data_IF_982717625458
#
_entry.id   IF_982717625458
#
_cell.length_a   1.000
_cell.length_b   1.000
_cell.length_c   1.000
_cell.angle_alpha   90.00
_cell.angle_beta   90.00
_cell.angle_gamma   90.00
#
_symmetry.space_group_name_H-M   'P 1'
#
loop_
_entity.id
_entity.type
_entity.pdbx_description
1 polymer ?
#
# COMPACT_ATOMS: atom_id res chain seq x y z
N UNK A 1 -9.50 7.58 -27.55
CA UNK A 1 -7.96 7.88 -27.19
C UNK A 1 -8.20 6.63 -26.08
N UNK A 2 -7.16 4.97 -26.10
CA UNK A 2 -6.80 4.39 -24.78
C UNK A 2 -5.88 5.16 -24.10
N UNK A 3 -6.38 5.03 -22.66
CA UNK A 3 -5.11 5.14 -22.00
C UNK A 3 -4.22 4.41 -21.47
N UNK A 4 -2.82 4.15 -21.88
CA UNK A 4 -1.73 3.67 -21.87
C UNK A 4 -1.57 3.12 -20.53
N UNK A 5 -1.94 1.57 -19.87
CA UNK A 5 -1.93 1.00 -18.64
C UNK A 5 -0.06 1.27 -18.39
N UNK A 6 0.14 1.36 -17.39
CA UNK A 6 1.44 1.51 -17.57
C UNK A 6 1.52 -0.20 -17.08
N UNK A 7 3.10 -0.64 -17.63
CA UNK A 7 3.71 -1.94 -17.15
C UNK A 7 4.03 -2.50 -15.93
N UNK A 8 3.35 -3.17 -15.31
CA UNK A 8 4.38 -3.79 -13.90
C UNK A 8 5.77 -4.69 -14.13
N UNK A 9 6.48 -4.20 -14.11
CA UNK A 9 7.82 -4.73 -14.08
C UNK A 9 8.61 -5.02 -12.93
N UNK A 10 10.04 -5.41 -12.70
CA UNK A 10 10.68 -5.35 -12.12
C UNK A 10 10.69 -6.19 -10.59
N UNK A 11 11.57 -5.45 -10.28
CA UNK A 11 11.38 -5.99 -8.38
C UNK A 11 10.81 -4.88 -7.48
N UNK A 12 9.55 -5.50 -6.67
CA UNK A 12 8.83 -4.85 -6.14
C UNK A 12 9.06 -5.75 -4.48
N UNK A 13 9.21 -4.47 -3.46
CA UNK A 13 9.25 -4.38 -2.22
C UNK A 13 8.12 -4.42 -1.67
N UNK A 14 8.02 -5.59 -0.65
CA UNK A 14 6.58 -5.35 -0.13
C UNK A 14 6.74 -4.27 1.34
N UNK A 15 5.69 -3.64 1.56
CA UNK A 15 5.99 -2.62 2.56
C UNK A 15 5.63 -3.55 4.11
N UNK A 16 6.43 -3.49 5.15
CA UNK A 16 6.40 -3.75 6.04
C UNK A 16 5.54 -2.97 7.28
N UNK A 17 4.95 -3.52 8.22
CA UNK A 17 4.57 -2.68 9.12
C UNK A 17 4.98 -2.60 10.39
N UNK A 18 5.63 -1.63 10.55
CA UNK A 18 6.72 -1.40 11.74
C UNK A 18 5.15 -1.42 13.44
N UNK A 19 5.96 -1.97 14.05
CA UNK A 19 4.59 -2.25 15.30
C UNK A 19 5.60 -1.96 16.48
N UNK A 20 5.22 -1.32 17.02
CA UNK A 20 5.23 -0.13 18.43
C UNK A 20 5.22 -1.17 19.52
N UNK A 21 6.19 -1.31 20.71
CA UNK A 21 5.87 -1.84 22.07
C UNK A 21 4.51 -1.85 22.47
N UNK A 22 3.48 -0.98 22.68
CA UNK A 22 2.21 -0.56 22.50
C UNK A 22 1.15 -1.38 21.67
N UNK A 23 1.84 -2.04 20.92
CA UNK A 23 0.76 -2.52 19.27
C UNK A 23 0.15 -1.73 18.08
N UNK A 24 0.76 -0.50 18.29
CA UNK A 24 0.71 0.80 17.52
C UNK A 24 1.55 0.85 16.25
N UNK A 25 1.19 0.98 15.29
CA UNK A 25 1.83 1.25 14.09
C UNK A 25 2.89 2.23 14.30
N UNK A 26 4.15 1.71 14.08
CA UNK A 26 5.29 3.22 14.29
C UNK A 26 5.32 3.89 12.96
N UNK A 27 4.30 5.24 12.91
CA UNK A 27 4.28 5.88 11.67
C UNK A 27 5.71 6.14 11.40
N UNK A 28 6.47 6.91 12.18
CA UNK A 28 8.08 7.57 12.26
C UNK A 28 8.85 5.79 11.31
N UNK A 29 9.10 4.83 12.18
CA UNK A 29 9.82 3.80 11.46
C UNK A 29 9.18 3.56 10.04
N UNK A 30 7.93 3.86 10.34
CA UNK A 30 7.48 3.51 8.53
C UNK A 30 7.65 4.16 7.43
N UNK A 31 7.58 5.74 7.37
CA UNK A 31 8.83 6.58 6.93
C UNK A 31 9.87 6.34 6.91
N UNK A 32 10.62 6.14 7.41
CA UNK A 32 11.82 5.75 7.56
C UNK A 32 12.29 4.44 6.53
N UNK A 33 11.07 3.20 6.75
CA UNK A 33 11.42 2.21 5.70
C UNK A 33 11.25 2.70 4.50
N UNK A 34 9.50 3.24 4.05
CA UNK A 34 9.89 3.69 3.01
C UNK A 34 10.91 4.72 2.37
N UNK A 35 11.73 5.34 2.85
CA UNK A 35 12.71 6.43 2.47
C UNK A 35 14.33 5.30 1.99
N UNK A 36 14.16 3.94 2.97
CA UNK A 36 15.39 3.41 2.76
C UNK A 36 15.17 2.29 1.31
N UNK A 37 13.85 2.00 0.80
CA UNK A 37 13.23 1.24 0.08
C UNK A 37 13.43 1.98 -1.41
N UNK A 38 13.20 3.29 -1.43
CA UNK A 38 13.47 4.30 -2.34
C UNK A 38 14.88 4.63 -2.92
N UNK A 39 15.73 5.01 -1.38
CA UNK A 39 17.18 4.92 -1.70
C UNK A 39 17.64 3.24 -2.49
N UNK A 40 17.27 2.47 -2.21
CA UNK A 40 17.79 1.26 -2.24
C UNK A 40 17.11 0.47 -3.89
N UNK A 41 16.30 1.80 -4.69
CA UNK A 41 16.15 1.58 -6.31
C UNK A 41 15.31 0.75 -6.49
N UNK A 42 14.32 0.04 -5.61
CA UNK A 42 13.29 -0.72 -5.90
C UNK A 42 12.38 -0.45 -6.81
N UNK A 43 11.99 -1.72 -7.57
CA UNK A 43 11.40 -0.81 -8.99
C UNK A 43 9.91 -0.28 -8.58
N UNK A 44 9.33 -0.61 -7.18
CA UNK A 44 8.08 -0.15 -7.02
C UNK A 44 7.52 -0.86 -5.67
N UNK A 45 6.87 -0.04 -4.93
CA UNK A 45 6.60 -1.06 -3.18
C UNK A 45 5.35 -1.13 -3.67
N UNK A 46 5.22 -2.36 -3.03
CA UNK A 46 3.45 -2.66 -2.62
C UNK A 46 3.18 -2.95 -1.34
N UNK A 47 1.72 -2.22 -0.97
CA UNK A 47 1.46 -2.34 0.26
C UNK A 47 0.30 -3.09 0.41
N UNK A 48 0.21 -3.59 1.98
CA UNK A 48 -1.33 -4.38 2.24
C UNK A 48 -1.90 -5.70 1.95
N UNK A 49 -0.21 -6.26 1.36
CA UNK A 49 -0.69 -7.51 1.18
C UNK A 49 -1.28 -8.39 2.38
N UNK A 50 -0.50 -10.10 2.32
CA UNK A 50 -1.13 -10.96 3.62
C UNK A 50 0.48 -9.88 4.40
N UNK A 51 1.55 -9.94 3.86
CA UNK A 51 2.53 -9.78 4.83
C UNK A 51 2.90 -8.28 5.20
N UNK A 52 1.89 -7.45 4.33
CA UNK A 52 1.49 -6.08 4.95
C UNK A 52 0.52 -5.80 6.04
N UNK A 53 0.10 -6.83 6.35
CA UNK A 53 -0.84 -7.08 7.63
C UNK A 53 -2.22 -6.61 7.05
N UNK A 54 -2.81 -6.41 6.00
CA UNK A 54 -4.50 -5.82 6.00
C UNK A 54 -5.52 -6.04 6.85
N UNK A 55 -5.01 -6.97 7.05
CA UNK A 55 -6.20 -7.52 8.41
C UNK A 55 -6.22 -7.03 9.33
N UNK A 56 -5.12 -6.83 9.98
CA UNK A 56 -4.62 -6.06 10.92
C UNK A 56 -4.69 -4.51 11.08
N UNK A 57 -5.52 -3.59 11.05
CA UNK A 57 -5.43 -2.44 10.86
C UNK A 57 -7.11 -1.75 10.82
N UNK A 58 -7.07 -0.65 11.53
CA UNK A 58 -8.41 0.08 11.54
C UNK A 58 -8.45 0.73 9.94
N UNK A 59 -9.44 1.56 9.75
CA UNK A 59 -9.76 1.97 8.35
C UNK A 59 -9.00 3.56 8.55
N UNK A 60 -8.83 3.62 10.03
CA UNK A 60 -8.24 5.16 9.70
C UNK A 60 -6.21 4.79 9.29
N UNK A 61 -6.32 3.65 10.46
CA UNK A 61 -4.51 3.37 9.69
C UNK A 61 -4.33 2.57 8.87
N UNK A 62 -5.45 2.44 7.56
CA UNK A 62 -5.15 2.27 6.46
C UNK A 62 -5.17 3.43 5.48
N UNK A 63 -5.63 4.51 5.91
CA UNK A 63 -5.84 5.69 5.11
C UNK A 63 -4.50 6.21 5.75
N UNK A 64 -4.00 6.15 6.64
CA UNK A 64 -2.58 7.08 6.97
C UNK A 64 -1.82 6.06 6.09
N UNK A 65 -1.55 4.99 6.22
CA UNK A 65 0.03 4.20 5.83
C UNK A 65 0.03 4.36 4.37
N UNK A 66 -1.32 4.46 3.52
CA UNK A 66 -1.58 4.69 2.44
C UNK A 66 -1.09 5.89 1.54
N UNK A 67 -1.95 6.94 2.66
CA UNK A 67 -1.49 8.51 2.41
C UNK A 67 0.22 8.74 2.12
N UNK A 68 0.73 8.52 3.18
CA UNK A 68 1.89 8.37 3.48
C UNK A 68 2.95 7.99 2.65
N UNK A 69 2.59 6.39 2.19
CA UNK A 69 3.30 6.12 0.86
C UNK A 69 3.27 6.62 -0.69
N UNK A 70 2.12 6.94 -0.62
CA UNK A 70 1.77 7.84 -1.92
C UNK A 70 2.16 8.68 -2.07
N UNK A 71 2.51 10.02 -0.74
CA UNK A 71 3.52 11.07 -1.03
C UNK A 71 4.96 10.85 -0.83
N UNK A 72 5.56 10.11 -0.34
CA UNK A 72 6.72 9.89 -0.46
C UNK A 72 7.05 9.45 -1.86
N UNK A 73 6.59 8.34 -1.87
CA UNK A 73 6.66 7.73 -3.90
C UNK A 73 6.21 8.29 -4.73
N UNK A 74 5.36 9.43 -4.82
CA UNK A 74 5.11 10.34 -5.71
C UNK A 74 6.19 11.18 -6.08
N UNK A 75 7.00 11.63 -4.84
CA UNK A 75 7.28 12.70 -4.68
C UNK A 75 9.06 12.28 -5.34
N UNK A 76 9.26 10.85 -5.66
CA UNK A 76 10.57 10.05 -5.70
C UNK A 76 10.62 9.73 -7.61
N UNK A 77 9.08 9.61 -7.64
CA UNK A 77 8.76 9.09 -9.13
C UNK A 77 8.96 7.48 -8.93
N UNK A 78 8.36 6.67 -7.61
CA UNK A 78 8.38 5.53 -8.08
C UNK A 78 7.63 5.01 -7.75
N UNK A 79 6.66 3.91 -8.43
CA UNK A 79 5.32 2.69 -8.61
C UNK A 79 5.68 2.78 -7.56
N UNK A 80 4.28 2.82 -6.71
CA UNK A 80 2.82 2.21 -5.94
C UNK A 80 1.99 1.62 -6.52
N UNK A 81 1.88 0.04 -5.73
CA UNK A 81 0.62 -0.75 -5.61
C UNK A 81 0.02 -0.80 -4.91
N UNK A 82 -1.31 -0.49 -4.17
CA UNK A 82 -1.82 -0.17 -3.03
C UNK A 82 -2.53 -1.90 -3.07
N UNK A 83 -2.58 -2.10 -2.00
CA UNK A 83 -3.28 -3.46 -1.14
C UNK A 83 -4.92 -2.76 -1.02
N UNK A 84 -5.64 -2.98 -1.79
CA UNK A 84 -7.07 -2.46 -0.83
C UNK A 84 -8.06 -3.94 -0.34
N UNK A 85 -7.37 -4.70 0.03
CA UNK A 85 -7.31 -6.08 0.44
C UNK A 85 -8.20 -6.21 1.93
N UNK A 86 -9.46 -6.67 2.22
CA UNK A 86 -10.15 -6.81 3.44
C UNK A 86 -11.39 -7.82 3.22
N UNK A 87 -11.25 -8.95 3.94
CA UNK A 87 -12.25 -10.32 3.86
C UNK A 87 -13.86 -9.86 3.87
N UNK A 88 -14.29 -8.46 4.13
CA UNK A 88 -15.32 -8.19 3.57
C UNK A 88 -15.31 -7.54 2.24
N UNK A 89 -16.06 -7.95 1.53
CA UNK A 89 -15.83 -6.88 0.41
C UNK A 89 -16.38 -5.71 0.08
N UNK A 90 -17.22 -5.17 1.31
CA UNK A 90 -18.00 -3.93 1.63
C UNK A 90 -16.68 -3.39 2.09
N UNK A 91 -16.11 -3.20 2.92
CA UNK A 91 -14.61 -2.68 3.06
C UNK A 91 -13.87 -2.62 2.11
N UNK A 92 -13.73 -3.62 1.70
CA UNK A 92 -12.59 -3.76 0.34
C UNK A 92 -12.89 -2.50 -0.45
N UNK A 93 -14.43 -2.74 -1.02
CA UNK A 93 -14.37 -1.55 -2.02
C UNK A 93 -14.17 0.08 -1.26
N UNK A 94 -14.74 -0.02 0.21
CA UNK A 94 -14.84 1.36 0.33
C UNK A 94 -13.21 1.52 -0.15
N UNK A 95 -12.15 1.00 0.95
CA UNK A 95 -10.53 1.28 0.53
C UNK A 95 -10.09 1.31 -0.70
N UNK A 96 -10.58 0.72 -1.82
CA UNK A 96 -10.24 1.03 -2.99
C UNK A 96 -10.66 2.34 -3.56
N UNK A 97 -11.92 2.69 -2.87
CA UNK A 97 -12.74 4.47 -3.36
C UNK A 97 -11.86 5.49 -2.59
N UNK A 98 -11.20 4.80 -1.34
CA UNK A 98 -10.18 6.09 -0.65
C UNK A 98 -9.09 5.94 -1.41
N UNK A 99 -8.55 5.19 -1.86
CA UNK A 99 -7.15 4.97 -2.10
C UNK A 99 -6.99 5.26 -3.64
N UNK A 100 -8.21 5.10 -4.33
CA UNK A 100 -8.10 5.79 -5.78
C UNK A 100 -7.76 7.12 -6.15
N UNK A 101 -7.88 7.74 -5.52
CA UNK A 101 -7.07 9.09 -5.36
C UNK A 101 -5.74 9.70 -5.17
N UNK A 102 -5.26 8.71 -4.44
CA UNK A 102 -3.82 8.85 -3.92
C UNK A 102 -2.59 8.60 -5.42
N UNK A 103 -3.78 8.72 -6.60
CA UNK A 103 -2.25 7.96 -7.90
C UNK A 103 -1.06 6.76 -7.61
N UNK A 104 -1.76 5.78 -7.06
CA UNK A 104 -1.01 4.36 -7.10
C UNK A 104 -1.56 3.78 -8.38
N UNK A 105 -0.11 3.52 -9.13
CA UNK A 105 0.13 3.24 -10.56
C UNK A 105 -1.05 1.53 -10.61
N UNK A 106 -1.20 0.95 -9.67
CA UNK A 106 -2.39 -0.19 -9.70
C UNK A 106 -3.06 -0.40 -7.71
N UNK A 107 -4.04 -0.87 -8.08
CA UNK A 107 -4.64 -1.57 -6.58
C UNK A 107 -4.90 -2.77 -7.17
N UNK A 108 -4.87 -3.61 -6.14
CA UNK A 108 -4.95 -4.98 -5.63
C UNK A 108 -6.30 -5.07 -4.54
N UNK A 109 -6.98 -6.14 -4.75
CA UNK A 109 -8.01 -6.73 -4.30
C UNK A 109 -7.64 -8.30 -4.58
N UNK A 110 -8.54 -9.10 -3.40
CA UNK A 110 -8.04 -10.01 -3.06
C UNK A 110 -9.95 -10.48 -2.96
N UNK A 111 -9.83 -12.02 -3.70
CA UNK A 111 -11.02 -12.50 -3.62
C UNK A 111 -11.12 -13.86 -2.75
N UNK A 112 -11.33 -13.54 -1.68
CA UNK A 112 -11.83 -14.34 -0.36
C UNK A 112 -12.67 -15.96 -0.65
N UNK A 113 -11.79 -16.93 -0.18
CA UNK A 113 -12.00 -18.12 -0.88
C UNK A 113 -13.22 -18.85 -0.22
N UNK A 114 -13.87 -18.10 0.48
CA UNK A 114 -15.22 -18.85 1.00
C UNK A 114 -16.47 -18.04 0.65
N UNK A 115 -16.46 -17.88 -0.76
CA UNK A 115 -17.35 -17.47 -1.74
C UNK A 115 -17.97 -18.59 -1.83
#
# INVERSE_FOLDING_TARGET
MTAKIPALAGNWATLLLPIAADDAIDFGALAEEIDILIAARVDGIYSNGTAGEFHNQSEAEFDRIQALLADKCTGAGLPVAIGACQGDPTLSLDRVRRAAPLGATALQVILPDWW
#
